data_IF_454226986374
#
_entry.id   IF_454226986374
#
_cell.length_a   1.000
_cell.length_b   1.000
_cell.length_c   1.000
_cell.angle_alpha   90.00
_cell.angle_beta   90.00
_cell.angle_gamma   90.00
#
_symmetry.space_group_name_H-M   'P 1'
#
loop_
_entity.id
_entity.type
_entity.pdbx_description
1 polymer ?
#
# COMPACT_ATOMS: atom_id res chain seq x y z
N UNK A 1 -10.06 -20.77 2.40
CA UNK A 1 -10.15 -19.49 2.65
C UNK A 1 -9.34 -18.89 1.81
N UNK A 2 -9.57 -17.94 1.47
CA UNK A 2 -8.83 -16.83 0.22
C UNK A 2 -8.13 -15.56 1.16
N UNK A 3 -6.79 -15.26 1.15
CA UNK A 3 -6.55 -13.76 0.74
C UNK A 3 -6.38 -13.15 -0.49
N UNK A 4 -7.07 -12.00 -0.16
CA UNK A 4 -6.60 -10.89 -0.71
C UNK A 4 -6.11 -9.76 -0.66
N UNK A 5 -4.97 -9.67 -1.23
CA UNK A 5 -4.41 -8.11 -1.09
C UNK A 5 -4.76 -6.83 -2.03
N UNK A 6 -4.72 -5.85 -1.22
CA UNK A 6 -5.08 -4.65 -1.79
C UNK A 6 -4.00 -3.13 -1.47
N UNK A 7 -3.70 -2.34 -2.41
CA UNK A 7 -2.66 -1.24 -2.03
C UNK A 7 -1.24 -1.47 -2.59
N UNK A 8 -0.14 -0.66 -2.20
CA UNK A 8 0.68 -0.08 -3.00
C UNK A 8 1.93 -1.27 -3.12
N UNK A 9 2.98 -0.65 -3.59
CA UNK A 9 4.28 -1.63 -3.63
C UNK A 9 4.77 -2.13 -2.47
N UNK A 10 4.63 -1.98 -1.42
CA UNK A 10 4.91 -2.72 0.04
C UNK A 10 3.86 -3.74 -0.32
N UNK A 11 2.53 -3.54 -0.07
CA UNK A 11 1.61 -4.62 -0.26
C UNK A 11 1.61 -5.56 -1.27
N UNK A 12 2.21 -5.10 -2.36
CA UNK A 12 2.57 -6.00 -3.50
C UNK A 12 3.94 -6.38 -3.37
N UNK A 13 4.81 -6.52 -2.46
CA UNK A 13 5.69 -6.94 -1.92
C UNK A 13 7.41 -6.79 -3.01
N UNK A 14 7.36 -5.65 -3.32
CA UNK A 14 8.39 -5.02 -3.82
C UNK A 14 9.34 -4.94 -2.86
N UNK A 15 10.84 -5.48 -3.18
CA UNK A 15 11.63 -5.82 -2.33
C UNK A 15 12.32 -6.99 -1.62
N UNK A 16 11.36 -8.15 -1.46
CA UNK A 16 10.76 -8.83 -0.35
C UNK A 16 11.76 -10.04 -0.82
N UNK A 17 12.37 -9.91 -1.71
CA UNK A 17 13.55 -10.75 -2.07
C UNK A 17 14.70 -10.46 -1.81
N UNK A 18 15.26 -9.36 -1.15
CA UNK A 18 16.37 -8.17 -0.95
C UNK A 18 16.66 -8.96 0.12
N UNK A 19 18.22 -8.94 -0.12
CA UNK A 19 18.66 -9.78 1.42
C UNK A 19 19.62 -8.41 2.00
N UNK A 20 20.06 -8.32 2.94
CA UNK A 20 21.40 -7.45 3.31
C UNK A 20 22.97 -8.02 2.02
N UNK A 21 23.58 -7.27 2.00
CA UNK A 21 24.52 -7.17 1.36
C UNK A 21 24.03 -7.24 -0.09
N UNK A 22 23.08 -7.38 -0.54
CA UNK A 22 22.44 -7.38 -2.34
C UNK A 22 22.96 -5.74 -2.77
N UNK A 23 23.23 -5.82 -3.79
CA UNK A 23 23.37 -4.83 -5.09
C UNK A 23 22.30 -4.11 -5.79
N UNK A 24 22.26 -3.11 -5.94
CA UNK A 24 21.23 -2.51 -7.02
C UNK A 24 20.78 -3.72 -8.10
N UNK A 25 22.05 -4.07 -8.52
CA UNK A 25 21.70 -4.87 -10.27
C UNK A 25 20.94 -6.34 -9.69
N UNK A 26 21.06 -7.03 -8.62
CA UNK A 26 20.59 -7.97 -7.79
C UNK A 26 18.53 -7.42 -7.51
N UNK A 27 19.03 -6.18 -7.10
CA UNK A 27 16.80 -5.87 -7.06
C UNK A 27 16.68 -5.72 -8.17
N UNK A 28 17.19 -5.28 -9.41
CA UNK A 28 16.53 -5.41 -10.66
C UNK A 28 16.36 -6.36 -11.08
N UNK A 29 17.34 -7.44 -10.92
CA UNK A 29 17.02 -8.86 -11.51
C UNK A 29 15.26 -9.38 -10.84
N UNK A 30 15.70 -9.03 -9.73
CA UNK A 30 14.43 -9.63 -8.52
C UNK A 30 13.02 -9.57 -8.66
N UNK A 31 13.12 -7.46 -8.92
CA UNK A 31 11.97 -7.17 -9.26
C UNK A 31 11.40 -7.61 -10.36
N UNK A 32 11.68 -8.49 -11.29
CA UNK A 32 11.19 -9.39 -12.37
C UNK A 32 10.15 -10.41 -11.77
N UNK A 33 11.07 -11.18 -11.09
CA UNK A 33 10.60 -12.52 -10.14
C UNK A 33 9.30 -12.28 -9.47
N UNK A 34 7.81 -11.79 -9.94
CA UNK A 34 6.85 -12.49 -9.51
C UNK A 34 6.23 -13.47 -8.58
N UNK A 35 6.74 -14.38 -8.94
CA UNK A 35 6.61 -15.63 -7.92
C UNK A 35 7.38 -15.43 -6.64
N UNK A 36 8.76 -15.05 -6.56
CA UNK A 36 9.74 -15.02 -5.54
C UNK A 36 9.08 -13.82 -4.58
N UNK A 37 8.78 -12.76 -5.47
CA UNK A 37 8.69 -11.72 -4.54
C UNK A 37 7.47 -12.17 -3.95
N UNK A 38 6.63 -12.79 -4.20
CA UNK A 38 4.89 -13.92 -3.71
C UNK A 38 5.87 -14.46 -2.74
N UNK A 39 6.56 -15.15 -2.61
CA UNK A 39 6.58 -16.14 -1.75
C UNK A 39 7.77 -15.50 -0.31
N UNK A 40 8.53 -14.55 -0.84
CA UNK A 40 9.05 -13.64 0.26
C UNK A 40 8.12 -12.53 1.55
N UNK A 41 7.23 -12.28 0.41
CA UNK A 41 6.71 -11.21 1.43
C UNK A 41 5.64 -11.04 2.11
N UNK A 42 5.33 -10.07 2.81
CA UNK A 42 4.17 -10.98 4.30
C UNK A 42 2.67 -11.75 3.56
N UNK A 43 2.39 -11.34 2.21
CA UNK A 43 1.33 -12.14 1.91
C UNK A 43 1.56 -13.46 1.80
N UNK A 44 2.43 -13.75 1.23
CA UNK A 44 2.82 -14.90 0.97
C UNK A 44 2.91 -15.81 1.96
N UNK A 45 4.30 -15.18 3.18
CA UNK A 45 4.11 -16.05 4.23
C UNK A 45 3.19 -16.18 5.29
N UNK A 46 1.84 -15.08 5.00
CA UNK A 46 0.72 -15.12 5.97
C UNK A 46 -0.03 -16.37 5.26
N UNK A 47 -0.27 -16.51 3.76
CA UNK A 47 -1.04 -17.59 2.73
C UNK A 47 -0.39 -18.94 3.07
N UNK A 48 1.38 -19.08 3.16
CA UNK A 48 1.72 -19.97 3.42
C UNK A 48 1.46 -20.66 5.18
N UNK A 49 1.52 -19.68 6.38
CA UNK A 49 1.09 -20.13 7.27
C UNK A 49 -0.26 -20.51 7.64
N UNK A 50 -1.22 -20.19 7.24
CA UNK A 50 -2.50 -20.46 7.55
C UNK A 50 -2.70 -21.46 6.60
N UNK A 51 -2.56 -21.75 5.37
CA UNK A 51 -2.75 -22.59 3.98
C UNK A 51 -3.82 -21.70 3.03
N UNK A 52 -3.98 -20.68 3.50
CA UNK A 52 -5.19 -20.00 2.32
C UNK A 52 -4.49 -20.27 0.81
N UNK A 53 -5.67 -19.81 -0.13
CA UNK A 53 -5.27 -19.12 -1.25
C UNK A 53 -4.92 -17.95 -1.37
N UNK A 54 -4.45 -17.15 -2.28
CA UNK A 54 -4.05 -15.99 -2.30
C UNK A 54 -4.40 -15.42 -3.45
N UNK A 55 -4.87 -14.30 -3.06
CA UNK A 55 -5.39 -12.95 -5.09
C UNK A 55 -4.45 -11.96 -4.42
N UNK A 56 -3.52 -11.06 -5.51
CA UNK A 56 -2.93 -9.83 -5.05
C UNK A 56 -3.53 -9.05 -6.51
N UNK A 57 -4.24 -8.22 -5.44
CA UNK A 57 -4.66 -6.78 -6.53
C UNK A 57 -3.69 -5.91 -6.06
N UNK A 58 -2.90 -5.57 -5.20
CA UNK A 58 -1.80 -4.40 -5.17
C UNK A 58 -0.84 -4.29 -6.81
N UNK A 59 -0.64 -2.87 -6.45
CA UNK A 59 0.41 -2.46 -7.74
C UNK A 59 1.60 -1.50 -7.01
N UNK A 60 2.75 -1.78 -7.95
CA UNK A 60 3.90 -0.78 -7.54
C UNK A 60 3.01 0.73 -7.53
N UNK A 61 3.74 1.65 -7.29
CA UNK A 61 3.55 2.77 -7.49
C UNK A 61 1.68 3.36 -7.51
N UNK A 62 0.26 2.36 -6.54
CA UNK A 62 -0.63 2.79 -6.76
C UNK A 62 -1.23 3.74 -5.84
N UNK A 63 -2.04 4.49 -6.69
CA UNK A 63 -2.58 5.19 -5.39
C UNK A 63 -4.15 4.53 -4.44
N UNK A 64 -4.95 5.03 -3.47
CA UNK A 64 -5.88 4.89 -3.17
C UNK A 64 -6.90 4.38 -4.00
N UNK A 65 -7.41 5.65 -5.16
CA UNK A 65 -8.51 5.76 -6.19
C UNK A 65 -8.16 4.55 -7.28
N UNK A 66 -7.22 4.32 -7.57
CA UNK A 66 -6.60 2.82 -8.52
C UNK A 66 -7.19 1.65 -7.57
N UNK A 67 -6.67 1.26 -6.30
CA UNK A 67 -6.91 -0.02 -5.73
C UNK A 67 -8.31 0.40 -5.11
N UNK A 68 -8.98 1.24 -5.08
CA UNK A 68 -10.85 1.17 -4.95
C UNK A 68 -11.51 0.63 -6.46
N UNK A 69 -11.19 1.46 -7.71
CA UNK A 69 -11.63 0.94 -8.56
C UNK A 69 -11.14 -0.73 -9.40
N UNK A 70 -9.91 -0.99 -9.06
CA UNK A 70 -9.41 -2.37 -8.96
C UNK A 70 -10.56 -3.55 -7.77
N UNK A 71 -10.79 -2.95 -6.79
CA UNK A 71 -11.37 -3.58 -5.85
C UNK A 71 -12.70 -4.08 -6.49
N UNK A 72 -13.39 -3.06 -7.12
CA UNK A 72 -14.93 -2.92 -7.63
C UNK A 72 -14.70 -3.11 -8.93
N UNK A 73 -14.09 -4.05 -9.66
CA UNK A 73 -13.85 -4.82 -10.58
C UNK A 73 -13.79 -6.20 -9.91
N UNK A 74 -12.85 -6.57 -9.04
CA UNK A 74 -12.98 -7.95 -8.77
C UNK A 74 -13.70 -8.32 -8.07
N UNK A 75 -14.47 -7.58 -7.20
CA UNK A 75 -15.51 -7.96 -6.14
C UNK A 75 -16.80 -7.90 -6.74
N UNK A 76 -16.98 -7.14 -7.98
CA UNK A 76 -18.47 -6.91 -8.61
C UNK A 76 -19.10 -8.39 -8.76
N UNK A 77 -18.24 -9.57 -8.77
CA UNK A 77 -19.26 -11.29 -8.58
C UNK A 77 -19.03 -11.51 -6.82
N UNK A 78 -19.89 -12.07 -6.04
CA UNK A 78 -19.41 -12.75 -4.90
C UNK A 78 -18.55 -13.29 -4.94
N UNK A 79 -17.57 -13.46 -3.77
CA UNK A 79 -16.67 -14.78 -3.93
C UNK A 79 -16.95 -15.80 -3.12
N UNK A 80 -16.97 -16.69 -4.14
CA UNK A 80 -17.33 -18.34 -3.55
C UNK A 80 -16.61 -19.27 -2.69
N UNK A 81 -15.57 -18.51 -2.09
CA UNK A 81 -15.34 -19.26 -0.71
C UNK A 81 -15.02 -18.07 0.39
N UNK A 82 -15.05 -18.62 1.63
CA UNK A 82 -14.37 -17.39 2.90
C UNK A 82 -13.12 -16.69 2.13
N UNK A 83 -13.79 -15.27 2.16
CA UNK A 83 -12.24 -14.24 2.03
C UNK A 83 -11.88 -13.15 2.97
N UNK A 84 -10.93 -13.11 3.01
CA UNK A 84 -10.05 -12.11 3.82
C UNK A 84 -9.39 -10.80 3.12
N UNK A 85 -9.52 -9.57 2.91
CA UNK A 85 -9.28 -8.60 2.85
C UNK A 85 -7.85 -8.17 3.56
N UNK A 86 -6.99 -8.08 2.90
CA UNK A 86 -5.87 -6.86 3.75
C UNK A 86 -5.60 -5.87 2.84
N UNK A 87 -5.73 -4.53 3.13
CA UNK A 87 -6.06 -3.69 2.48
C UNK A 87 -4.97 -2.50 2.90
N UNK A 88 -4.00 -2.50 2.06
CA UNK A 88 -2.82 -1.32 2.66
C UNK A 88 -3.19 0.23 2.15
N UNK A 89 -3.30 0.95 2.93
CA UNK A 89 -3.98 2.29 2.65
C UNK A 89 -2.32 3.14 2.16
N UNK A 90 -2.00 3.80 1.19
CA UNK A 90 -1.06 4.61 0.48
C UNK A 90 -1.31 6.12 0.76
N UNK A 91 -0.21 7.03 0.52
CA UNK A 91 -0.36 8.10 0.57
C UNK A 91 -1.48 9.45 0.36
N UNK A 92 -2.15 9.70 0.62
CA UNK A 92 -3.76 10.74 -0.15
C UNK A 92 -2.76 11.68 -1.63
N UNK A 93 -1.62 12.26 -1.08
CA UNK A 93 -0.76 12.73 -2.10
C UNK A 93 -1.08 12.05 -3.80
N UNK A 94 -0.90 10.48 -3.93
CA UNK A 94 -0.93 9.79 -5.04
C UNK A 94 -2.15 9.69 -5.44
N UNK A 95 -2.65 10.29 -6.87
CA UNK A 95 -4.19 9.78 -7.56
C UNK A 95 -4.20 9.31 -8.82
N UNK A 96 -5.51 9.61 -9.67
CA UNK A 96 -5.37 8.98 -10.55
C UNK A 96 -6.49 10.71 -11.13
N UNK A 97 -5.68 10.97 -12.29
CA UNK A 97 -6.56 11.95 -13.25
C UNK A 97 -6.71 11.41 -14.47
N UNK A 98 -8.19 11.47 -15.09
CA UNK A 98 -8.56 11.20 -16.59
C UNK A 98 -7.55 12.30 -17.46
N UNK A 99 -7.05 11.53 -18.29
CA UNK A 99 -6.29 12.23 -19.39
C UNK A 99 -6.91 12.38 -20.28
N UNK A 100 -8.03 13.15 -21.07
CA UNK A 100 -9.11 13.45 -22.09
C UNK A 100 -8.52 13.38 -23.31
N UNK A 101 -6.89 13.88 -23.63
CA UNK A 101 -5.92 13.95 -24.45
C UNK A 101 -5.98 12.35 -25.01
N UNK A 102 -5.52 11.56 -24.19
CA UNK A 102 -5.46 9.70 -23.94
C UNK A 102 -5.77 9.28 -23.70
N UNK A 103 -7.56 9.80 -23.70
CA UNK A 103 -8.76 8.78 -23.37
C UNK A 103 -8.55 7.64 -22.03
N UNK A 104 -7.18 7.66 -21.09
CA UNK A 104 -6.88 7.10 -20.48
C UNK A 104 -6.63 7.66 -18.73
N UNK A 105 -6.88 6.94 -17.30
CA UNK A 105 -6.43 7.46 -16.31
C UNK A 105 -4.92 7.19 -16.10
N UNK A 106 -4.28 8.75 -15.46
CA UNK A 106 -2.44 8.08 -15.29
C UNK A 106 -2.59 8.71 -13.71
N UNK A 107 -1.66 7.66 -13.64
CA UNK A 107 -1.72 8.20 -12.07
C UNK A 107 -0.42 9.31 -11.82
N UNK A 108 -0.63 10.32 -10.92
CA UNK A 108 -0.28 11.41 -10.36
C UNK A 108 0.11 11.30 -8.81
N UNK A 109 1.39 11.82 -8.67
CA UNK A 109 1.90 11.95 -7.07
C UNK A 109 2.91 12.90 -6.98
N UNK A 110 1.96 13.43 -5.59
CA UNK A 110 2.77 15.30 -5.90
C UNK A 110 3.66 14.92 -4.93
N UNK A 111 3.98 13.98 -4.15
CA UNK A 111 5.49 13.97 -3.09
C UNK A 111 6.78 14.10 -4.02
N UNK A 112 6.82 13.87 -5.18
CA UNK A 112 7.37 13.96 -5.68
C UNK A 112 7.98 15.22 -6.57
N UNK A 113 7.08 16.14 -6.11
CA UNK A 113 7.40 17.58 -6.74
C UNK A 113 7.93 18.27 -5.64
N UNK A 114 7.44 17.81 -4.32
CA UNK A 114 7.91 18.69 -3.22
C UNK A 114 9.34 18.46 -2.55
N UNK A 115 9.37 17.20 -2.88
CA UNK A 115 10.76 16.81 -2.46
C UNK A 115 11.76 17.43 -3.72
N UNK A 116 11.41 17.09 -5.04
CA UNK A 116 12.40 17.48 -6.32
C UNK A 116 11.55 18.15 -7.63
N UNK A 117 11.68 19.68 -7.32
CA UNK A 117 10.83 19.73 -8.76
C UNK A 117 11.51 19.89 -9.77
N UNK A 118 12.93 19.56 -10.15
CA UNK A 118 13.56 18.51 -11.43
C UNK A 118 13.46 17.65 -11.90
N UNK A 119 12.56 16.59 -10.96
CA UNK A 119 12.55 15.53 -11.25
C UNK A 119 11.17 14.98 -11.71
N UNK A 120 10.18 16.45 -11.34
CA UNK A 120 8.63 15.85 -12.27
C UNK A 120 8.41 16.32 -13.02
N UNK A 121 9.50 16.54 -14.11
CA UNK A 121 9.68 16.91 -15.79
C UNK A 121 9.09 15.84 -16.19
N UNK A 122 8.13 14.80 -15.90
CA UNK A 122 7.07 14.20 -16.87
C UNK A 122 6.62 14.67 -17.63
N UNK A 123 6.92 14.18 -19.37
CA UNK A 123 6.76 14.77 -20.38
C UNK A 123 5.53 14.98 -20.62
N UNK A 124 4.71 15.36 -19.28
CA UNK A 124 2.88 15.16 -19.12
C UNK A 124 2.16 16.29 -19.52
N UNK A 125 2.87 17.13 -19.51
CA UNK A 125 1.53 18.19 -19.21
C UNK A 125 2.40 20.16 -19.90
N UNK A 126 1.53 20.12 -21.16
CA UNK A 126 1.71 21.70 -21.48
C UNK A 126 0.40 22.15 -20.86
N UNK A 127 -0.39 21.73 -20.29
CA UNK A 127 -1.73 22.89 -19.64
C UNK A 127 -1.97 22.53 -18.35
N UNK A 128 -1.91 21.42 -17.39
CA UNK A 128 -1.87 21.29 -15.98
C UNK A 128 -0.48 20.95 -15.37
N UNK A 129 0.31 21.44 -14.84
CA UNK A 129 1.58 20.52 -14.03
C UNK A 129 1.31 19.99 -12.82
N UNK A 130 1.79 19.17 -12.15
CA UNK A 130 1.65 18.69 -10.88
C UNK A 130 1.19 19.78 -9.41
N UNK A 131 2.24 20.70 -10.06
CA UNK A 131 2.11 21.78 -9.14
C UNK A 131 0.89 22.68 -9.01
N UNK A 132 0.72 23.14 -10.16
CA UNK A 132 -0.74 23.69 -10.33
C UNK A 132 -2.01 23.16 -10.13
N UNK A 133 -2.07 21.56 -9.94
CA UNK A 133 -2.65 20.88 -9.59
C UNK A 133 -2.88 20.79 -7.88
N UNK A 134 -1.63 20.70 -7.61
CA UNK A 134 -1.60 20.92 -6.45
C UNK A 134 -2.18 22.23 -5.08
N UNK A 135 -1.88 22.87 -6.01
CA UNK A 135 -2.30 24.35 -5.13
C UNK A 135 -3.95 24.57 -5.47
N UNK A 136 -4.36 24.09 -6.59
CA UNK A 136 -5.94 24.23 -7.01
C UNK A 136 -6.67 23.19 -6.48
N UNK A 137 -6.62 22.16 -6.69
CA UNK A 137 -7.15 20.97 -6.46
C UNK A 137 -6.85 20.05 -5.56
N UNK A 138 -6.10 20.38 -5.07
CA UNK A 138 -5.35 19.10 -3.74
C UNK A 138 -5.57 19.78 -2.09
N UNK A 139 -6.36 18.88 -1.21
CA UNK A 139 -6.55 19.72 -0.10
C UNK A 139 -6.35 18.52 0.69
N UNK A 140 -5.49 18.32 1.02
CA UNK A 140 -5.05 16.94 2.02
C UNK A 140 -6.16 16.56 3.28
N UNK A 141 -6.32 17.54 4.05
CA UNK A 141 -8.15 17.10 4.78
C UNK A 141 -9.46 16.52 4.42
N UNK A 142 -9.56 17.17 2.71
CA UNK A 142 -10.81 16.73 2.04
C UNK A 142 -10.50 15.58 1.50
N UNK A 143 -9.43 15.22 1.04
CA UNK A 143 -8.33 13.88 0.43
C UNK A 143 -8.66 12.97 1.89
N UNK A 144 -8.29 13.03 3.08
CA UNK A 144 -8.80 12.12 4.16
C UNK A 144 -9.71 12.13 4.49
N UNK A 145 -11.22 13.04 4.28
CA UNK A 145 -12.47 13.02 4.68
C UNK A 145 -13.33 11.83 3.36
N UNK A 146 -13.06 12.31 2.04
CA UNK A 146 -13.03 11.42 1.02
C UNK A 146 -12.57 9.84 0.99
N UNK A 147 -11.53 9.41 1.67
CA UNK A 147 -11.03 8.07 1.67
C UNK A 147 -12.04 7.42 3.03
N UNK A 148 -11.97 8.28 4.16
CA UNK A 148 -12.77 7.67 5.11
C UNK A 148 -14.31 7.52 4.57
N UNK A 149 -14.81 7.95 4.34
CA UNK A 149 -16.05 7.99 3.37
C UNK A 149 -16.20 6.71 2.51
N UNK A 150 -14.65 6.35 1.70
CA UNK A 150 -14.67 5.09 1.24
C UNK A 150 -14.36 3.83 1.63
N UNK A 151 -13.52 3.81 2.74
CA UNK A 151 -13.36 3.16 3.54
C UNK A 151 -14.40 2.64 4.32
N UNK A 152 -15.14 3.52 5.25
CA UNK A 152 -17.04 3.08 5.36
C UNK A 152 -17.50 2.26 4.89
N UNK A 153 -17.67 2.66 3.32
CA UNK A 153 -18.87 1.74 2.40
C UNK A 153 -18.27 0.98 2.00
N UNK A 154 -16.92 0.80 1.89
CA UNK A 154 -15.98 -0.72 1.66
C UNK A 154 -16.76 -1.64 2.53
N UNK A 155 -15.96 -1.32 3.95
CA UNK A 155 -16.46 -1.73 5.31
C UNK A 155 -18.16 -2.58 5.25
N UNK A 156 -19.05 -1.64 4.95
CA UNK A 156 -20.64 -1.87 4.77
C UNK A 156 -20.75 -3.34 3.66
N UNK A 157 -19.92 -2.95 2.27
CA UNK A 157 -19.73 -3.81 1.14
C UNK A 157 -19.39 -5.23 1.25
N UNK A 158 -18.30 -5.30 2.13
CA UNK A 158 -17.98 -6.46 2.58
C UNK A 158 -18.61 -7.29 3.22
N UNK A 159 -19.18 -6.32 4.90
CA UNK A 159 -19.87 -6.78 5.84
C UNK A 159 -21.28 -7.72 4.77
N UNK A 160 -21.91 -6.84 3.89
CA UNK A 160 -22.80 -7.76 2.95
C UNK A 160 -22.23 -9.03 2.51
N UNK A 161 -21.08 -9.23 2.46
CA UNK A 161 -20.90 -10.26 1.08
C UNK A 161 -20.54 -11.51 2.28
N UNK A 162 -20.59 -11.00 3.49
CA UNK A 162 -19.23 -12.02 4.75
C UNK A 162 -18.23 -12.18 4.64
N UNK A 163 -17.34 -11.20 4.03
CA UNK A 163 -15.90 -10.68 3.70
C UNK A 163 -15.68 -9.73 5.10
N UNK A 164 -14.83 -10.78 5.50
CA UNK A 164 -13.58 -9.75 6.47
C UNK A 164 -12.62 -9.00 6.19
N UNK A 165 -12.54 -7.37 6.20
CA UNK A 165 -11.23 -7.00 5.97
C UNK A 165 -10.85 -6.28 7.01
N UNK A 166 -9.21 -6.06 7.00
CA UNK A 166 -8.58 -5.27 7.41
C UNK A 166 -7.73 -4.20 6.74
N UNK A 167 -8.15 -3.31 7.54
CA UNK A 167 -7.26 -1.80 6.74
C UNK A 167 -5.62 -1.66 7.10
N UNK A 168 -4.78 -1.02 6.72
CA UNK A 168 -3.33 -0.87 7.56
C UNK A 168 -2.70 1.00 6.54
N UNK A 169 -2.55 2.05 7.54
CA UNK A 169 -1.83 2.77 6.80
C UNK A 169 -0.59 2.34 6.27
N UNK A 170 0.38 3.09 5.31
CA UNK A 170 1.58 2.25 4.63
C UNK A 170 2.54 2.81 4.98
N UNK A 171 2.71 4.30 5.08
CA UNK A 171 3.82 5.01 5.07
C UNK A 171 3.17 6.03 6.57
N UNK A 172 2.23 6.33 5.85
CA UNK A 172 2.02 7.90 7.25
C UNK A 172 0.40 7.17 7.84
N UNK A 173 0.62 7.65 9.32
CA UNK A 173 -0.91 7.59 10.38
C UNK A 173 -2.02 8.77 9.46
N UNK A 174 -3.05 8.38 8.61
CA UNK A 174 -3.85 9.21 8.64
C UNK A 174 -5.03 9.82 9.39
N UNK A 175 -5.19 10.92 9.96
CA UNK A 175 -6.38 11.54 10.84
C UNK A 175 -7.46 11.27 9.99
N UNK A 176 -8.48 10.27 10.01
CA UNK A 176 -9.48 9.94 9.39
C UNK A 176 -10.48 10.56 10.60
N UNK A 177 -11.68 11.16 9.61
CA UNK A 177 -12.46 11.74 10.36
C UNK A 177 -13.69 10.97 11.29
N UNK A 178 -13.95 9.77 10.99
CA UNK A 178 -14.40 8.69 11.61
C UNK A 178 -13.72 7.12 12.06
N UNK A 179 -13.90 6.68 13.23
CA UNK A 179 -13.22 5.75 13.41
C UNK A 179 -13.56 4.56 11.92
N UNK A 180 -12.44 4.09 11.76
CA UNK A 180 -12.29 3.00 10.81
C UNK A 180 -11.95 1.35 11.40
N UNK A 181 -13.26 0.85 11.17
CA UNK A 181 -13.50 -0.77 11.46
C UNK A 181 -12.23 -1.80 11.11
N UNK A 182 -11.83 -2.13 11.99
CA UNK A 182 -10.19 -2.92 11.97
C UNK A 182 -9.34 -2.66 11.16
N UNK A 183 -9.01 -0.90 11.23
CA UNK A 183 -7.75 -0.70 10.96
C UNK A 183 -6.84 -0.63 12.34
N UNK A 184 -5.80 -1.44 11.41
CA UNK A 184 -3.91 -1.27 12.07
C UNK A 184 -3.67 0.15 12.79
N UNK A 185 -3.43 0.30 14.57
CA UNK A 185 -3.76 1.46 14.70
C UNK A 185 -1.67 2.19 14.60
N UNK A 186 -1.67 3.59 13.84
CA UNK A 186 -0.50 3.41 13.31
C UNK A 186 -0.46 3.25 11.78
N UNK A 187 0.93 4.10 11.23
CA UNK A 187 1.20 3.09 9.77
C UNK A 187 2.39 1.93 10.23
N UNK A 188 2.52 1.20 8.99
CA UNK A 188 3.87 0.12 9.44
C UNK A 188 4.91 0.53 9.05
N UNK A 189 5.29 1.43 8.58
CA UNK A 189 7.05 1.59 8.74
C UNK A 189 7.00 2.74 10.53
N UNK A 190 6.11 3.23 11.09
CA UNK A 190 6.25 3.43 12.45
C UNK A 190 6.26 2.46 13.35
N UNK A 191 5.43 1.40 13.07
CA UNK A 191 5.55 0.04 13.54
C UNK A 191 6.87 -0.94 13.40
N UNK A 192 7.33 -0.71 12.37
CA UNK A 192 8.52 -1.47 11.99
C UNK A 192 9.95 -0.75 12.73
N UNK A 193 9.84 0.61 12.36
CA UNK A 193 10.84 1.27 13.35
C UNK A 193 11.11 1.86 14.47
N UNK A 194 9.52 1.27 15.25
CA UNK A 194 9.01 1.36 16.93
C UNK A 194 9.71 2.80 16.96
N UNK A 195 9.00 3.62 15.78
CA UNK A 195 8.88 5.19 16.15
C UNK A 195 7.67 5.96 15.68
N UNK A 196 7.04 6.91 16.40
CA UNK A 196 5.83 7.73 15.96
C UNK A 196 6.05 9.03 14.99
N UNK A 197 7.47 9.05 14.78
CA UNK A 197 8.29 10.54 13.71
C UNK A 197 7.22 10.71 12.38
N UNK A 198 6.77 11.93 12.06
CA UNK A 198 5.91 12.32 11.03
C UNK A 198 7.05 12.40 10.01
N UNK A 199 8.17 12.32 10.08
CA UNK A 199 9.27 12.90 8.71
C UNK A 199 9.88 11.33 8.55
N UNK A 200 9.43 11.58 7.41
CA UNK A 200 9.49 10.34 6.71
C UNK A 200 10.64 9.55 6.19
N UNK A 201 11.82 10.63 6.06
CA UNK A 201 13.43 10.43 5.49
C UNK A 201 14.01 9.93 6.99
N UNK A 202 13.52 10.35 8.24
CA UNK A 202 14.28 9.96 9.24
C UNK A 202 13.64 8.20 9.88
N UNK A 203 12.46 8.16 10.00
CA UNK A 203 12.05 6.95 9.91
C UNK A 203 12.28 5.71 8.72
N UNK A 204 12.56 6.45 7.15
CA UNK A 204 13.04 5.61 5.94
C UNK A 204 15.20 5.08 6.84
N UNK A 205 15.49 5.96 7.01
CA UNK A 205 17.04 6.28 7.65
C UNK A 205 17.20 4.81 8.39
N UNK A 206 16.35 4.98 9.92
CA UNK A 206 16.33 4.39 10.95
C UNK A 206 15.97 2.68 10.00
N UNK A 207 15.01 2.56 9.30
CA UNK A 207 14.56 1.36 8.85
C UNK A 207 15.91 0.45 8.12
N UNK A 208 16.62 1.52 7.30
CA UNK A 208 17.96 1.40 6.64
C UNK A 208 18.85 0.97 7.67
N UNK A 209 18.84 1.73 8.85
CA UNK A 209 20.10 1.46 10.27
C UNK A 209 19.67 -0.24 10.78
N UNK A 210 18.25 -0.71 10.54
CA UNK A 210 17.69 -1.83 10.89
C UNK A 210 17.86 -2.30 10.56
N UNK A 211 18.35 -2.58 8.88
CA UNK A 211 18.80 -3.73 8.00
C UNK A 211 16.78 -4.03 7.50
N UNK A 212 16.27 -3.49 7.35
CA UNK A 212 14.66 -3.74 7.27
C UNK A 212 14.28 -3.37 6.24
N UNK A 213 14.64 -2.73 5.34
CA UNK A 213 14.44 -1.96 4.23
C UNK A 213 15.64 -1.85 2.92
N UNK A 214 14.95 -2.09 1.62
CA UNK A 214 16.14 -1.77 0.94
C UNK A 214 16.51 -0.62 0.74
N UNK A 215 17.97 0.07 0.60
CA UNK A 215 18.66 0.84 0.54
C UNK A 215 18.83 1.93 -0.39
N UNK A 216 18.47 1.15 -1.74
CA UNK A 216 18.18 1.58 -3.02
C UNK A 216 16.51 2.39 -2.90
N UNK A 217 16.04 1.39 -3.24
CA UNK A 217 14.04 1.64 -3.31
C UNK A 217 13.43 1.91 -2.29
N UNK A 218 13.89 1.24 -0.58
CA UNK A 218 13.05 1.86 0.72
C UNK A 218 11.83 0.85 0.82
N UNK A 219 11.92 -0.03 -0.12
CA UNK A 219 10.87 -1.05 0.19
C UNK A 219 11.22 -2.14 1.31
N UNK A 220 10.60 -2.78 1.40
CA UNK A 220 10.70 -3.70 2.77
C UNK A 220 11.45 -5.23 2.36
N UNK A 221 12.77 -4.98 2.59
CA UNK A 221 13.69 -6.18 2.30
C UNK A 221 12.60 -7.64 2.73
N UNK A 222 13.20 -8.71 2.56
CA UNK A 222 12.98 -10.13 3.39
C UNK A 222 12.76 -10.06 4.71
N UNK A 223 13.72 -9.48 5.43
CA UNK A 223 13.59 -9.42 7.00
C UNK A 223 11.97 -8.30 7.24
N UNK A 224 12.41 -6.70 6.45
CA UNK A 224 10.66 -6.08 6.71
C UNK A 224 9.42 -6.62 6.36
N UNK A 225 9.62 -8.04 5.54
CA UNK A 225 8.25 -8.59 5.09
C UNK A 225 7.91 -9.46 6.43
N UNK A 226 8.40 -10.03 6.58
CA UNK A 226 8.59 -11.21 7.91
C UNK A 226 8.18 -10.23 9.02
N UNK A 227 8.57 -9.08 9.97
CA UNK A 227 8.04 -8.70 10.49
C UNK A 227 6.75 -7.75 10.43
N UNK A 228 6.75 -7.14 9.17
CA UNK A 228 4.88 -7.14 8.45
C UNK A 228 3.89 -7.99 9.30
N UNK A 229 3.90 -9.59 8.77
CA UNK A 229 3.64 -10.88 8.96
C UNK A 229 3.37 -10.36 10.31
N UNK A 230 4.56 -10.67 11.26
CA UNK A 230 4.12 -10.73 12.35
C UNK A 230 3.20 -9.69 13.14
N UNK A 231 3.44 -8.44 13.08
CA UNK A 231 2.58 -7.45 13.10
C UNK A 231 1.18 -7.75 12.76
N UNK A 232 0.74 -8.19 11.58
CA UNK A 232 -0.76 -8.80 11.02
C UNK A 232 -1.08 -10.14 11.74
N UNK A 233 -0.14 -11.21 12.02
CA UNK A 233 -0.53 -12.23 13.31
C UNK A 233 -0.79 -11.42 13.97
N UNK A 234 -0.35 -10.53 14.98
CA UNK A 234 -0.43 -10.37 16.60
C UNK A 234 -1.59 -9.25 16.61
N UNK A 235 -1.83 -8.70 15.22
CA UNK A 235 -2.97 -7.70 15.88
C UNK A 235 -4.39 -8.13 15.09
N UNK A 236 -4.16 -8.59 14.10
CA UNK A 236 -5.28 -9.06 13.61
C UNK A 236 -5.90 -10.91 13.76
N UNK A 237 -4.83 -11.94 13.58
CA UNK A 237 -5.02 -13.28 13.39
C UNK A 237 -4.85 -13.86 14.84
N UNK A 238 -4.44 -13.54 15.81
CA UNK A 238 -3.75 -14.27 17.26
C UNK A 238 -5.10 -14.35 18.19
N UNK A 239 -6.34 -13.23 17.65
CA UNK A 239 -7.24 -13.02 18.90
C UNK A 239 -8.45 -14.58 18.51
N UNK A 240 -7.95 -15.61 17.98
CA UNK A 240 -8.64 -16.64 17.73
C UNK A 240 -10.22 -16.61 17.13
N UNK A 241 -10.25 -17.29 15.90
CA UNK A 241 -11.00 -18.19 15.16
C UNK A 241 -11.61 -17.51 13.52
N UNK A 242 -10.71 -18.58 13.08
CA UNK A 242 -10.98 -18.39 11.81
C UNK A 242 -11.26 -19.73 11.83
#
# INVERSE_FOLDING_TARGET
MKLVTLGCSWTYGAGAMHQEGDTRKDYEKYRQDIESCYKYSFRGLLAEKYRWSHKNLSRIGSSNQKEFRRATEYFKEKPTEQTIVLWGITATCRTEVYSVKEKKLRHWNYNSYYEDPKRSRSKFTRTITPELYAENFYDHDNEVKILTDRMLHWNLFFESLGITNYWFDTFNTHEYTQPIPRLLKGDLLSRLVGESSNIWSSRIRKAQQLGIVNPFTQHPNQKGHRLISEIFVENFFSKGGF
#
